data_IF_541959758977
#
_entry.id   IF_541959758977
#
_cell.length_a   1.000
_cell.length_b   1.000
_cell.length_c   1.000
_cell.angle_alpha   90.00
_cell.angle_beta   90.00
_cell.angle_gamma   90.00
#
_symmetry.space_group_name_H-M   'P 1'
#
loop_
_entity.id
_entity.type
_entity.pdbx_description
1 polymer ?
#
# COMPACT_ATOMS: atom_id res chain seq x y z
N UNK A 1 -12.45 -13.40 20.37
CA UNK A 1 -11.36 -12.26 19.68
C UNK A 1 -11.76 -12.91 18.12
N UNK A 2 -12.38 -12.69 17.39
CA UNK A 2 -13.21 -12.68 15.57
C UNK A 2 -14.76 -12.27 15.43
N UNK A 3 -14.19 -11.07 15.81
CA UNK A 3 -15.88 -10.21 15.87
C UNK A 3 -16.02 -9.17 14.40
N UNK A 4 -14.77 -9.22 14.06
CA UNK A 4 -14.41 -7.65 12.88
C UNK A 4 -14.52 -8.31 11.47
N UNK A 5 -14.15 -9.39 11.16
CA UNK A 5 -13.70 -10.22 9.69
C UNK A 5 -15.60 -10.34 9.62
N UNK A 6 -16.52 -10.27 9.85
CA UNK A 6 -18.03 -10.49 9.64
C UNK A 6 -18.74 -9.37 9.05
N UNK A 7 -17.82 -8.18 9.36
CA UNK A 7 -18.78 -7.03 9.18
C UNK A 7 -18.59 -6.65 7.46
N UNK A 8 -17.15 -7.22 7.29
CA UNK A 8 -16.50 -6.85 5.74
C UNK A 8 -18.06 -7.93 4.97
N UNK A 9 -18.20 -7.06 4.08
CA UNK A 9 -19.27 -7.45 2.96
C UNK A 9 -19.32 -8.21 2.46
N UNK A 10 -20.07 -9.57 1.92
CA UNK A 10 -19.76 -10.74 0.85
C UNK A 10 -19.14 -10.13 -0.29
N UNK A 11 -18.11 -10.93 -0.70
CA UNK A 11 -17.32 -10.50 -1.97
C UNK A 11 -16.18 -9.37 -1.69
N UNK A 12 -16.31 -8.41 -0.82
CA UNK A 12 -15.26 -7.43 -0.23
C UNK A 12 -13.99 -8.41 0.43
N UNK A 13 -13.08 -7.86 -0.49
CA UNK A 13 -11.42 -8.34 0.39
C UNK A 13 -10.66 -7.36 0.90
N UNK A 14 -10.45 -7.07 2.06
CA UNK A 14 -9.55 -6.27 2.71
C UNK A 14 -7.76 -6.54 2.89
N UNK A 15 -7.63 -6.25 2.19
CA UNK A 15 -5.61 -6.66 2.17
C UNK A 15 -5.04 -5.55 3.11
N UNK A 16 -4.61 -6.06 4.21
CA UNK A 16 -3.33 -5.12 4.83
C UNK A 16 -2.19 -5.20 4.77
N UNK A 17 -1.67 -3.90 4.58
CA UNK A 17 -0.26 -3.83 4.56
C UNK A 17 0.55 -3.48 6.01
N UNK A 18 1.45 -3.99 6.27
CA UNK A 18 1.91 -3.48 7.65
C UNK A 18 3.56 -3.88 7.78
N UNK A 19 4.38 -2.61 7.93
CA UNK A 19 5.81 -2.85 8.26
C UNK A 19 5.80 -3.17 10.39
N UNK A 20 6.70 -4.46 9.77
CA UNK A 20 6.90 -5.43 10.79
C UNK A 20 8.25 -4.90 10.75
N UNK A 21 8.72 -5.07 11.82
CA UNK A 21 10.58 -5.39 12.67
C UNK A 21 10.37 -6.96 12.94
N UNK A 22 11.43 -7.95 12.46
CA UNK A 22 11.38 -8.95 12.52
C UNK A 22 11.78 -9.88 13.41
N UNK A 23 13.13 -9.52 13.80
CA UNK A 23 13.68 -9.55 14.66
C UNK A 23 14.56 -7.87 15.39
N UNK A 24 15.06 -7.90 16.87
CA UNK A 24 15.72 -6.39 17.30
C UNK A 24 16.89 -6.09 16.52
N UNK A 25 17.68 -7.05 16.13
CA UNK A 25 18.68 -7.04 15.24
C UNK A 25 18.78 -6.98 13.50
N UNK A 26 16.92 -6.62 13.35
CA UNK A 26 16.95 -6.64 11.71
C UNK A 26 16.85 -5.02 11.81
N UNK A 27 17.01 -4.33 10.79
CA UNK A 27 16.56 -3.11 10.54
C UNK A 27 15.07 -2.43 10.16
N UNK A 28 14.54 -1.82 10.87
CA UNK A 28 13.03 -2.04 11.41
C UNK A 28 12.62 -1.32 9.98
N UNK A 29 11.75 -1.85 9.44
CA UNK A 29 11.33 -1.38 7.80
C UNK A 29 10.99 -2.23 6.85
N UNK A 30 12.08 -3.30 6.94
CA UNK A 30 12.18 -3.68 5.68
C UNK A 30 11.69 -5.56 5.98
N UNK A 31 10.47 -5.61 6.02
CA UNK A 31 9.46 -6.24 6.08
C UNK A 31 8.45 -5.81 6.35
N UNK A 32 7.53 -6.33 5.28
CA UNK A 32 6.15 -5.84 4.74
C UNK A 32 4.96 -7.80 5.48
N UNK A 33 4.11 -7.39 5.82
CA UNK A 33 2.89 -8.32 6.53
C UNK A 33 2.56 -7.92 5.42
N UNK A 34 1.74 -8.40 4.26
CA UNK A 34 0.35 -8.70 4.20
C UNK A 34 -0.46 -9.88 4.33
N UNK A 35 -1.64 -9.16 4.76
CA UNK A 35 -3.50 -10.20 5.27
C UNK A 35 -4.24 -9.43 4.47
N UNK A 36 -4.99 -10.80 4.11
CA UNK A 36 -5.93 -10.80 2.92
C UNK A 36 -7.00 -11.39 4.30
N UNK A 37 -7.84 -10.52 3.82
CA UNK A 37 -8.73 -10.65 4.73
C UNK A 37 -10.09 -10.80 4.32
N UNK A 38 -11.27 -12.04 4.04
CA UNK A 38 -12.66 -12.06 3.36
C UNK A 38 -13.57 -12.56 4.17
N UNK A 39 -14.85 -12.33 4.45
CA UNK A 39 -15.79 -12.75 4.97
C UNK A 39 -16.18 -14.65 4.74
N UNK A 40 -16.03 -15.08 5.46
CA UNK A 40 -16.05 -16.30 5.98
C UNK A 40 -15.10 -17.12 5.77
N UNK A 41 -14.00 -16.41 5.13
CA UNK A 41 -12.25 -17.51 4.97
C UNK A 41 -11.68 -17.65 6.18
N UNK A 42 -10.49 -18.09 6.30
CA UNK A 42 -9.44 -18.28 6.89
C UNK A 42 -8.34 -17.22 6.94
N UNK A 43 -7.95 -15.53 7.54
CA UNK A 43 -6.93 -14.58 7.24
C UNK A 43 -5.81 -15.31 6.42
N UNK A 44 -5.37 -14.94 5.42
CA UNK A 44 -4.19 -15.45 4.58
C UNK A 44 -3.38 -14.09 4.99
N UNK A 45 -2.09 -14.67 5.92
CA UNK A 45 -0.96 -13.41 6.14
C UNK A 45 0.45 -13.96 5.30
N UNK A 46 1.20 -13.03 4.52
CA UNK A 46 2.57 -13.46 4.49
C UNK A 46 3.58 -12.08 4.73
N UNK A 47 4.89 -12.83 5.47
CA UNK A 47 5.65 -11.98 5.72
C UNK A 47 6.73 -11.94 4.14
N UNK A 48 6.59 -10.77 3.75
CA UNK A 48 7.84 -10.50 2.71
C UNK A 48 8.81 -10.06 3.21
N UNK A 49 9.83 -10.58 3.35
CA UNK A 49 11.52 -9.69 3.95
C UNK A 49 11.88 -9.17 2.90
N UNK A 50 12.40 -7.99 2.36
CA UNK A 50 13.18 -7.48 1.59
C UNK A 50 14.65 -6.77 1.88
N UNK A 51 14.82 -7.20 2.99
CA UNK A 51 16.53 -6.46 3.59
C UNK A 51 17.90 -7.08 2.29
N UNK A 52 17.54 -8.30 2.15
CA UNK A 52 18.49 -8.96 1.04
C UNK A 52 17.92 -8.47 -0.54
N UNK A 53 16.85 -7.65 -0.60
CA UNK A 53 16.51 -7.44 -2.23
C UNK A 53 17.42 -6.50 -2.45
N UNK A 54 17.07 -6.00 -4.11
CA UNK A 54 17.53 -4.91 -5.05
C UNK A 54 16.64 -3.43 -4.23
N UNK A 55 15.99 -3.78 -3.88
CA UNK A 55 14.93 -2.36 -3.17
C UNK A 55 14.60 -2.80 -2.13
N UNK A 56 15.48 -2.84 -1.03
CA UNK A 56 14.65 -2.82 0.40
C UNK A 56 13.80 -1.98 0.32
N UNK A 57 12.54 -1.95 1.11
CA UNK A 57 11.84 -1.52 1.86
C UNK A 57 11.90 0.16 2.43
N UNK A 58 12.61 -0.35 3.35
CA UNK A 58 13.19 1.20 3.91
C UNK A 58 14.05 1.91 3.22
N UNK A 59 14.49 1.65 1.90
CA UNK A 59 14.98 2.56 0.88
C UNK A 59 13.93 3.28 0.20
N UNK A 60 13.00 2.01 -0.23
CA UNK A 60 12.09 3.05 -1.09
C UNK A 60 11.33 4.24 -0.28
N UNK A 61 10.91 3.71 0.95
CA UNK A 61 10.09 4.65 1.97
C UNK A 61 10.60 6.05 2.24
N UNK A 62 12.07 5.87 2.51
CA UNK A 62 12.87 6.94 1.85
C UNK A 62 12.90 7.96 1.00
N UNK A 63 12.66 7.22 -0.02
CA UNK A 63 12.88 7.99 -1.76
C UNK A 63 11.50 8.66 -1.39
N UNK A 64 10.30 7.91 -1.22
CA UNK A 64 9.07 8.37 -1.15
C UNK A 64 9.11 9.59 -0.12
N UNK A 65 9.63 9.38 1.12
CA UNK A 65 9.32 10.79 1.66
C UNK A 65 10.56 11.80 1.14
N UNK A 66 11.12 11.61 0.22
CA UNK A 66 12.12 12.62 -0.60
C UNK A 66 11.72 12.92 -1.57
N UNK A 67 11.04 12.56 -2.38
CA UNK A 67 9.98 13.03 -3.54
C UNK A 67 8.99 13.74 -3.03
N UNK A 68 8.56 13.38 -1.81
CA UNK A 68 7.12 14.42 -1.12
C UNK A 68 8.02 15.79 -0.88
N UNK A 69 8.95 15.61 -0.18
CA UNK A 69 9.83 17.09 0.18
C UNK A 69 9.72 17.71 -0.80
N UNK A 70 10.49 17.37 -2.28
CA UNK A 70 11.01 18.08 -2.87
C UNK A 70 9.76 18.43 -3.86
N UNK A 71 7.98 17.61 -3.94
CA UNK A 71 6.97 18.25 -4.18
C UNK A 71 6.65 19.11 -4.22
N UNK A 72 6.73 19.48 -2.45
CA UNK A 72 6.75 20.61 -1.65
C UNK A 72 7.43 21.94 -2.17
N UNK A 73 8.43 21.39 -2.39
CA UNK A 73 9.54 22.59 -2.61
C UNK A 73 8.60 22.94 -3.95
N UNK A 74 8.66 22.10 -5.23
CA UNK A 74 8.61 22.68 -6.31
C UNK A 74 7.14 23.23 -6.62
N UNK A 75 6.82 23.13 -6.04
CA UNK A 75 5.17 24.03 -5.51
C UNK A 75 5.68 25.56 -5.52
N UNK A 76 6.26 26.30 -5.09
CA UNK A 76 7.28 27.32 -4.11
C UNK A 76 7.60 28.17 -5.66
N UNK A 77 8.23 26.91 -7.06
CA UNK A 77 9.08 27.32 -7.73
C UNK A 77 7.92 28.50 -8.87
N UNK A 78 8.22 29.81 -9.12
CA UNK A 78 7.20 30.72 -9.94
C UNK A 78 8.12 30.45 -11.47
N UNK A 79 9.12 30.18 -11.51
CA UNK A 79 9.97 29.98 -12.91
C UNK A 79 9.43 28.75 -13.36
N UNK A 80 8.87 29.30 -14.68
CA UNK A 80 7.94 28.67 -15.61
C UNK A 80 8.62 26.92 -16.17
N UNK A 81 10.16 27.16 -16.79
CA UNK A 81 10.93 25.80 -17.22
C UNK A 81 11.24 25.18 -16.23
N UNK A 82 11.92 25.71 -14.83
CA UNK A 82 12.60 25.29 -13.84
C UNK A 82 11.30 24.27 -13.05
N UNK A 83 10.05 25.11 -12.90
CA UNK A 83 9.57 24.26 -12.39
C UNK A 83 9.03 22.98 -13.55
N UNK A 84 8.88 22.77 -14.71
CA UNK A 84 8.12 21.80 -15.66
C UNK A 84 9.63 20.70 -15.25
N UNK A 85 10.87 21.14 -15.52
CA UNK A 85 11.64 20.00 -15.24
C UNK A 85 11.40 19.56 -14.05
N UNK A 86 11.98 20.51 -12.80
CA UNK A 86 11.63 19.57 -11.25
C UNK A 86 10.32 18.70 -10.92
N UNK A 87 9.24 19.12 -12.19
CA UNK A 87 7.87 18.21 -11.66
C UNK A 87 7.80 16.67 -12.82
N UNK A 88 8.65 16.94 -13.50
CA UNK A 88 8.73 15.77 -14.45
C UNK A 88 10.32 14.85 -13.84
N UNK A 89 11.37 15.12 -13.80
CA UNK A 89 12.25 14.94 -12.65
C UNK A 89 11.53 13.86 -11.39
N UNK A 90 10.28 14.75 -10.73
CA UNK A 90 10.03 13.77 -9.68
C UNK A 90 8.47 12.74 -10.20
N UNK A 91 7.88 12.94 -11.39
CA UNK A 91 7.52 12.09 -11.84
C UNK A 91 7.75 10.85 -12.64
N UNK A 92 8.90 10.93 -12.92
CA UNK A 92 10.36 9.65 -13.38
C UNK A 92 9.79 9.00 -11.87
N UNK A 93 10.79 9.95 -11.07
CA UNK A 93 11.11 9.19 -10.16
C UNK A 93 10.03 8.31 -9.03
N UNK A 94 9.07 9.02 -9.43
CA UNK A 94 7.45 8.44 -8.24
C UNK A 94 7.38 6.75 -9.34
N UNK A 95 7.26 7.21 -10.57
CA UNK A 95 7.10 5.97 -11.10
C UNK A 95 7.82 4.72 -11.21
N UNK A 96 9.32 5.01 -11.11
CA UNK A 96 10.57 3.95 -10.96
C UNK A 96 10.02 3.77 -9.43
N UNK A 97 9.66 4.12 -8.62
CA UNK A 97 9.63 3.77 -7.09
C UNK A 97 8.44 2.80 -6.82
N UNK A 98 7.37 3.24 -8.16
CA UNK A 98 5.94 2.31 -7.86
C UNK A 98 6.37 0.96 -8.49
N UNK A 99 7.40 0.92 -9.49
CA UNK A 99 7.75 -0.05 -9.93
C UNK A 99 8.41 -1.02 -9.35
N UNK A 100 9.40 -0.24 -8.47
CA UNK A 100 10.30 -1.36 -7.24
C UNK A 100 9.78 -1.70 -6.45
N UNK A 101 8.11 -1.00 -5.91
CA UNK A 101 7.49 -1.75 -5.01
C UNK A 101 6.41 -2.37 -5.50
N UNK A 102 5.84 -2.86 -6.45
CA UNK A 102 5.34 -3.54 -7.44
C UNK A 102 6.38 -4.76 -7.87
N UNK A 103 7.37 -4.36 -8.59
CA UNK A 103 8.32 -5.87 -9.20
C UNK A 103 8.99 -6.54 -8.13
N UNK A 104 10.31 -5.68 -6.80
CA UNK A 104 10.67 -5.95 -5.95
C UNK A 104 10.13 -6.41 -4.43
N UNK A 105 9.26 -5.38 -4.18
CA UNK A 105 8.76 -6.08 -2.79
C UNK A 105 7.77 -6.60 -3.20
N UNK A 106 6.64 -6.21 -3.76
CA UNK A 106 5.42 -7.81 -3.90
C UNK A 106 5.59 -8.55 -4.53
N UNK A 107 6.48 -8.17 -6.21
CA UNK A 107 6.52 -9.93 -6.92
C UNK A 107 5.58 -10.28 -7.04
N UNK A 108 5.65 -11.39 -6.67
CA UNK A 108 4.74 -12.39 -6.84
C UNK A 108 3.47 -12.95 -5.95
N UNK A 109 3.90 -11.82 -4.32
CA UNK A 109 2.70 -11.60 -3.88
C UNK A 109 1.56 -10.82 -4.44
N UNK A 110 2.27 -9.93 -5.22
CA UNK A 110 0.92 -8.84 -5.87
C UNK A 110 -0.52 -10.22 -6.45
N UNK A 111 -0.22 -10.85 -6.51
CA UNK A 111 -1.71 -11.41 -6.42
C UNK A 111 -2.12 -11.88 -5.42
N UNK A 112 -2.11 -11.80 -4.39
CA UNK A 112 -2.94 -11.39 -3.02
C UNK A 112 -3.86 -9.98 -3.02
N UNK A 113 -3.49 -8.99 -3.89
CA UNK A 113 -3.82 -7.95 -3.65
C UNK A 113 -5.42 -8.25 -4.90
N UNK A 114 -5.07 -8.89 -5.59
CA UNK A 114 -6.09 -8.70 -6.95
C UNK A 114 -7.57 -9.84 -6.63
N UNK A 115 -8.49 -9.40 -6.67
CA UNK A 115 -9.81 -9.67 -6.69
C UNK A 115 -9.84 -11.34 -6.98
N UNK A 116 -10.43 -12.36 -6.24
CA UNK A 116 -10.36 -13.93 -6.86
C UNK A 116 -10.98 -13.84 -8.12
N UNK A 117 -12.46 -13.44 -8.36
CA UNK A 117 -13.30 -13.74 -9.14
C UNK A 117 -13.04 -12.28 -10.10
N UNK A 118 -12.69 -11.67 -10.59
CA UNK A 118 -12.97 -10.28 -11.47
C UNK A 118 -13.96 -10.33 -12.21
N UNK A 119 -14.64 -11.12 -12.37
CA UNK A 119 -15.92 -10.71 -13.29
C UNK A 119 -17.18 -10.69 -12.18
N UNK A 120 -16.86 -10.17 -10.88
CA UNK A 120 -17.79 -10.65 -10.04
C UNK A 120 -17.32 -9.22 -8.88
N UNK A 121 -17.71 -8.46 -9.27
CA UNK A 121 -17.61 -7.08 -8.52
C UNK A 121 -18.98 -6.84 -7.69
N UNK A 122 -18.46 -7.62 -6.17
CA UNK A 122 -19.82 -7.92 -5.68
C UNK A 122 -20.67 -6.71 -4.47
N UNK A 123 -19.73 -5.49 -4.76
CA UNK A 123 -20.46 -4.56 -3.82
C UNK A 123 -21.33 -4.27 -4.86
N UNK A 124 -22.39 -4.04 -4.30
CA UNK A 124 -24.09 -3.19 -4.09
C UNK A 124 -23.37 -2.04 -3.60
N UNK A 125 -23.60 -0.69 -4.18
CA UNK A 125 -23.20 0.42 -3.80
C UNK A 125 -23.36 0.77 -2.05
N UNK A 126 -24.59 0.04 -1.74
CA UNK A 126 -24.60 0.56 -0.71
C UNK A 126 -23.73 -0.43 0.71
N UNK A 127 -23.74 -1.43 0.29
CA UNK A 127 -22.39 -2.14 0.94
C UNK A 127 -21.13 -1.77 1.29
N UNK A 128 -20.72 -1.11 0.40
CA UNK A 128 -19.39 -0.39 0.43
C UNK A 128 -19.19 0.51 1.15
N UNK A 129 -20.83 1.75 1.11
CA UNK A 129 -20.78 2.35 1.71
C UNK A 129 -20.97 2.43 3.25
N UNK A 130 -21.68 1.14 3.80
CA UNK A 130 -21.70 0.60 4.84
C UNK A 130 -19.79 0.35 5.60
N UNK A 131 -18.98 -0.26 4.75
CA UNK A 131 -17.99 -0.73 4.86
C UNK A 131 -16.53 0.72 5.22
N UNK A 132 -17.01 1.49 4.34
CA UNK A 132 -16.34 2.77 4.28
C UNK A 132 -17.00 3.51 5.77
N UNK A 133 -18.22 3.43 6.28
CA UNK A 133 -18.07 4.08 7.62
C UNK A 133 -17.52 2.94 8.61
N UNK A 134 -17.55 2.10 8.58
CA UNK A 134 -16.99 1.48 9.61
C UNK A 134 -15.10 1.20 9.81
N UNK A 135 -14.87 1.45 8.41
CA UNK A 135 -13.50 1.86 8.63
C UNK A 135 -13.01 3.00 9.28
N UNK A 136 -13.65 3.99 8.99
CA UNK A 136 -13.57 5.94 9.70
C UNK A 136 -13.75 5.40 11.14
N UNK A 137 -14.39 4.49 11.76
CA UNK A 137 -14.79 4.57 13.19
C UNK A 137 -13.63 3.45 13.64
N UNK A 138 -12.92 2.77 12.39
CA UNK A 138 -11.84 2.47 12.80
C UNK A 138 -10.38 3.47 13.09
N UNK A 139 -10.45 4.53 12.64
CA UNK A 139 -9.33 5.79 12.66
C UNK A 139 -8.81 5.70 10.92
N UNK A 140 -9.60 5.00 10.28
CA UNK A 140 -9.20 5.08 8.78
C UNK A 140 -9.85 6.27 8.44
N UNK A 141 -8.95 7.72 8.56
CA UNK A 141 -9.95 8.88 7.89
C UNK A 141 -10.08 9.23 6.35
N UNK A 142 -9.05 8.14 5.57
CA UNK A 142 -9.18 8.34 4.02
C UNK A 142 -8.01 7.92 3.39
N UNK A 143 -7.81 7.53 1.76
CA UNK A 143 -6.19 6.92 1.34
C UNK A 143 -5.45 9.05 1.35
#
# INVERSE_FOLDING_TARGET
VNSRIWGVPAGVTVCQLCLVSATPSATPGDTLLLTRLERGSEPLSVRIPTQHSQAPLSGILREFERIQREQREANGCTERQEWWERRSRLDLRMKELIHSLDSEVLGCWRGLLLPRDPGNSPLEEQELSRLLQELRECGWERP
#
